data_IF_363326383850
#
_entry.id   IF_363326383850
#
_cell.length_a   1.000
_cell.length_b   1.000
_cell.length_c   1.000
_cell.angle_alpha   90.00
_cell.angle_beta   90.00
_cell.angle_gamma   90.00
#
_symmetry.space_group_name_H-M   'P 1'
#
loop_
_entity.id
_entity.type
_entity.pdbx_description
1 polymer ?
#
# COMPACT_ATOMS: atom_id res chain seq x y z
N UNK A 1 -10.65 -8.16 3.77
CA UNK A 1 -10.18 -8.94 2.51
C UNK A 1 -9.43 -7.95 1.92
N UNK A 2 -7.98 -8.09 1.72
CA UNK A 2 -7.39 -7.22 1.60
C UNK A 2 -7.00 -7.59 -0.14
N UNK A 3 -7.66 -6.54 -0.73
CA UNK A 3 -7.60 -6.69 -2.16
C UNK A 3 -5.86 -7.10 -2.69
N UNK A 4 -5.43 -8.21 -3.48
CA UNK A 4 -4.17 -8.48 -3.81
C UNK A 4 -3.99 -7.27 -4.68
N UNK A 5 -2.66 -7.31 -4.84
CA UNK A 5 -2.18 -6.15 -5.62
C UNK A 5 -2.25 -6.57 -7.63
N UNK A 6 -2.36 -8.23 -7.62
CA UNK A 6 -3.19 -8.74 -8.70
C UNK A 6 -4.51 -8.53 -9.18
N UNK A 7 -5.48 -8.90 -7.98
CA UNK A 7 -6.94 -8.06 -7.91
C UNK A 7 -6.87 -7.28 -7.94
N UNK A 8 -6.54 -5.89 -7.27
CA UNK A 8 -6.86 -4.61 -8.02
C UNK A 8 -6.04 -4.31 -9.47
N UNK A 9 -5.23 -4.66 -9.85
CA UNK A 9 -5.07 -4.76 -11.45
C UNK A 9 -6.03 -5.58 -12.25
N UNK A 10 -6.69 -6.65 -11.62
CA UNK A 10 -7.43 -7.35 -12.85
C UNK A 10 -8.47 -6.55 -12.71
N UNK A 11 -9.16 -5.77 -11.69
CA UNK A 11 -10.27 -4.82 -11.52
C UNK A 11 -10.17 -3.43 -12.26
N UNK A 12 -9.17 -2.77 -12.41
CA UNK A 12 -8.60 -1.47 -13.38
C UNK A 12 -8.38 -2.22 -14.62
N UNK A 13 -8.01 -3.43 -14.98
CA UNK A 13 -7.76 -3.62 -16.49
C UNK A 13 -9.07 -3.81 -16.60
N UNK A 14 -10.06 -4.57 -15.99
CA UNK A 14 -11.62 -4.76 -16.19
C UNK A 14 -12.04 -3.62 -17.13
N UNK A 15 -11.94 -3.09 -16.21
CA UNK A 15 -12.68 -1.69 -16.38
C UNK A 15 -12.40 -0.81 -18.07
N UNK A 16 -11.03 -0.83 -18.16
CA UNK A 16 -10.38 -0.40 -19.11
C UNK A 16 -10.60 -1.26 -20.62
N UNK A 17 -11.07 -2.55 -20.47
CA UNK A 17 -10.68 -3.39 -21.73
C UNK A 17 -12.47 -3.76 -21.56
N UNK A 18 -13.43 -3.21 -20.52
CA UNK A 18 -14.88 -3.42 -20.71
C UNK A 18 -15.14 -4.89 -20.51
N UNK A 19 -14.31 -5.90 -19.80
CA UNK A 19 -14.40 -7.05 -19.72
C UNK A 19 -14.43 -7.86 -18.66
N UNK A 20 -15.44 -8.51 -17.97
CA UNK A 20 -15.63 -8.76 -16.51
C UNK A 20 -14.46 -9.27 -16.20
N UNK A 21 -14.20 -8.82 -14.64
CA UNK A 21 -13.00 -9.49 -13.77
C UNK A 21 -12.77 -10.81 -13.47
N UNK A 22 -13.84 -11.68 -13.67
CA UNK A 22 -14.01 -13.21 -13.37
C UNK A 22 -13.60 -13.80 -15.02
N UNK A 23 -13.61 -13.06 -15.86
CA UNK A 23 -12.88 -13.50 -17.17
C UNK A 23 -11.72 -13.79 -17.27
N UNK A 24 -11.05 -12.10 -16.33
CA UNK A 24 -9.80 -12.07 -16.73
C UNK A 24 -9.00 -12.90 -15.71
N UNK A 25 -9.55 -13.32 -14.58
CA UNK A 25 -9.10 -14.37 -14.11
C UNK A 25 -8.61 -15.54 -14.80
N UNK A 26 -9.54 -15.98 -15.07
CA UNK A 26 -9.19 -17.19 -15.93
C UNK A 26 -7.88 -17.24 -17.08
N UNK A 27 -7.69 -16.20 -17.47
CA UNK A 27 -6.40 -15.64 -18.05
C UNK A 27 -5.10 -16.38 -17.91
N UNK A 28 -4.42 -16.87 -19.08
CA UNK A 28 -2.92 -16.87 -18.57
C UNK A 28 -2.40 -16.24 -18.15
N UNK A 29 -1.68 -15.98 -17.02
CA UNK A 29 -0.91 -15.23 -16.31
C UNK A 29 0.25 -14.47 -16.89
N UNK A 30 0.66 -15.10 -18.12
CA UNK A 30 1.86 -14.87 -18.95
C UNK A 30 1.23 -13.54 -19.35
N UNK A 31 -0.22 -13.84 -19.78
CA UNK A 31 -1.15 -12.54 -20.32
C UNK A 31 -1.34 -11.26 -19.20
N UNK A 32 -1.72 -11.55 -18.11
CA UNK A 32 -1.61 -10.32 -17.15
C UNK A 32 -0.56 -10.02 -17.11
N UNK A 33 0.51 -10.85 -17.10
CA UNK A 33 1.80 -10.06 -16.92
C UNK A 33 2.34 -9.15 -18.04
N UNK A 34 1.90 -9.20 -19.79
CA UNK A 34 2.01 -8.87 -20.36
C UNK A 34 1.19 -7.20 -19.84
N UNK A 35 -0.14 -7.20 -19.87
CA UNK A 35 -0.64 -6.05 -19.74
C UNK A 35 0.22 -5.30 -18.45
N UNK A 36 1.01 -6.28 -17.46
CA UNK A 36 1.47 -5.27 -16.51
C UNK A 36 2.52 -4.95 -16.55
N UNK A 37 3.03 -5.62 -17.70
CA UNK A 37 4.35 -4.57 -18.39
C UNK A 37 4.11 -3.51 -19.21
N UNK A 38 2.90 -3.49 -20.10
CA UNK A 38 2.56 -2.38 -20.97
C UNK A 38 1.98 -1.35 -19.92
N UNK A 39 1.39 -1.59 -18.20
CA UNK A 39 0.93 -0.84 -17.68
C UNK A 39 2.25 0.59 -17.21
N UNK A 40 3.56 -0.22 -17.29
CA UNK A 40 5.12 0.29 -16.52
C UNK A 40 5.09 0.91 -17.85
N UNK A 41 5.45 0.92 -18.94
CA UNK A 41 5.86 1.52 -19.83
C UNK A 41 4.95 2.51 -20.51
N UNK A 42 3.54 2.25 -20.47
CA UNK A 42 2.45 3.61 -20.85
C UNK A 42 1.32 3.37 -19.90
N UNK A 43 1.51 4.00 -19.06
CA UNK A 43 0.66 4.22 -18.03
C UNK A 43 -0.89 4.12 -18.74
N UNK A 44 -1.83 3.27 -18.22
CA UNK A 44 -3.44 3.51 -19.44
C UNK A 44 -4.69 3.19 -17.86
N UNK A 45 -3.91 2.25 -16.89
CA UNK A 45 -4.43 2.34 -15.40
C UNK A 45 -4.62 3.74 -14.73
N UNK A 46 -5.63 4.11 -14.08
CA UNK A 46 -6.02 5.36 -13.12
C UNK A 46 -5.43 5.64 -12.28
N UNK A 47 -4.62 4.76 -11.11
CA UNK A 47 -3.73 4.57 -10.29
C UNK A 47 -2.07 4.85 -10.86
N UNK A 48 -1.94 4.16 -11.75
CA UNK A 48 -0.15 4.81 -13.08
C UNK A 48 -0.52 5.73 -13.60
N UNK A 49 -1.35 6.22 -14.21
CA UNK A 49 -1.36 7.79 -14.59
C UNK A 49 -1.27 8.47 -13.22
N UNK A 50 -2.39 8.45 -12.45
CA UNK A 50 -2.01 9.32 -10.90
C UNK A 50 -0.60 9.37 -10.48
N UNK A 51 0.02 8.34 -9.98
CA UNK A 51 1.27 8.16 -9.64
C UNK A 51 2.30 9.30 -10.58
N UNK A 52 2.31 8.93 -11.87
CA UNK A 52 2.88 9.75 -12.56
C UNK A 52 2.60 11.23 -12.77
N UNK A 53 1.54 11.41 -12.30
CA UNK A 53 1.06 12.95 -12.45
C UNK A 53 1.71 13.46 -11.39
N UNK A 54 1.22 12.38 -10.07
CA UNK A 54 2.16 13.18 -8.81
C UNK A 54 3.22 13.36 -8.58
N UNK A 55 4.07 11.96 -9.27
CA UNK A 55 5.86 12.30 -9.69
C UNK A 55 5.73 13.39 -10.65
N UNK A 56 5.27 13.97 -11.36
CA UNK A 56 5.75 15.19 -12.31
C UNK A 56 4.89 16.42 -11.53
N UNK A 57 4.16 16.78 -10.82
CA UNK A 57 3.59 17.63 -9.71
C UNK A 57 4.89 17.72 -8.91
N UNK A 58 5.07 16.75 -8.02
CA UNK A 58 6.41 16.70 -7.30
C UNK A 58 7.64 17.25 -7.73
N UNK A 59 8.08 16.91 -8.90
CA UNK A 59 9.57 17.90 -9.30
C UNK A 59 8.96 19.25 -10.11
N UNK A 60 7.66 19.58 -10.18
CA UNK A 60 7.75 20.69 -10.91
C UNK A 60 7.46 21.62 -9.63
N UNK A 61 7.01 21.23 -8.44
CA UNK A 61 6.82 22.07 -7.13
C UNK A 61 8.21 22.38 -6.47
N UNK A 62 9.17 20.78 -6.28
CA UNK A 62 10.62 20.97 -5.99
C UNK A 62 11.49 21.47 -6.77
N UNK A 63 11.40 21.94 -7.97
CA UNK A 63 12.25 22.98 -8.83
C UNK A 63 13.69 23.42 -8.25
N UNK A 64 13.09 24.27 -7.14
CA UNK A 64 13.92 25.44 -6.87
C UNK A 64 14.14 24.76 -5.09
N UNK A 65 13.76 23.64 -4.49
CA UNK A 65 13.76 23.36 -3.24
C UNK A 65 15.18 22.89 -2.80
N UNK A 66 15.73 23.44 -2.12
CA UNK A 66 17.95 22.93 -1.77
C UNK A 66 17.23 22.18 -0.60
N UNK A 67 16.59 22.20 0.32
CA UNK A 67 16.60 21.58 1.56
C UNK A 67 15.71 20.38 1.68
N UNK A 68 15.97 18.97 1.98
CA UNK A 68 15.00 18.19 1.68
C UNK A 68 14.14 18.02 2.71
N UNK A 69 14.34 19.04 3.90
CA UNK A 69 12.90 18.92 4.66
C UNK A 69 11.42 19.85 4.08
N UNK A 70 11.72 20.61 2.76
CA UNK A 70 10.58 21.28 2.13
C UNK A 70 10.75 20.42 1.01
N UNK A 71 11.17 19.49 0.56
CA UNK A 71 10.61 18.53 -0.72
C UNK A 71 9.43 17.99 -0.17
N UNK A 72 8.88 17.82 -1.58
CA UNK A 72 7.13 17.66 -1.20
C UNK A 72 7.12 16.14 -1.57
N UNK A 73 6.80 15.06 -1.32
CA UNK A 73 6.41 13.74 -2.06
C UNK A 73 5.14 13.90 -3.10
N UNK A 74 5.12 13.15 -3.48
CA UNK A 74 3.45 12.42 -4.72
C UNK A 74 2.31 12.35 -3.57
N UNK A 75 2.60 11.86 -2.89
CA UNK A 75 1.65 11.15 -1.90
C UNK A 75 1.29 12.49 -0.88
N UNK A 76 1.93 13.14 -1.02
CA UNK A 76 1.60 14.54 0.22
C UNK A 76 1.22 15.52 -0.84
N UNK A 77 0.78 15.46 -2.23
CA UNK A 77 0.00 16.45 -2.94
C UNK A 77 -1.01 15.83 -3.33
N UNK A 78 -1.24 14.31 -3.86
CA UNK A 78 -2.11 13.51 -3.94
C UNK A 78 -2.36 12.20 -2.91
N UNK A 79 -3.05 12.52 -1.29
CA UNK A 79 -3.13 11.70 -0.86
C UNK A 79 -3.68 10.17 -0.94
N UNK A 80 -4.26 10.15 -1.75
CA UNK A 80 -5.26 8.86 -2.38
C UNK A 80 -4.13 7.95 -2.96
N UNK A 81 -2.97 8.31 -3.14
CA UNK A 81 -1.83 7.95 -3.50
C UNK A 81 -1.34 6.96 -2.65
N UNK A 82 -1.65 7.17 -1.04
CA UNK A 82 -0.75 6.51 0.14
C UNK A 82 -2.28 4.98 0.03
N UNK A 83 -1.51 3.92 -0.50
CA UNK A 83 -2.67 2.53 -0.07
C UNK A 83 -2.62 2.76 1.22
N UNK A 84 -2.80 3.04 2.22
CA UNK A 84 -2.84 3.51 3.70
C UNK A 84 -2.91 4.44 4.48
N UNK A 85 -4.11 5.81 3.95
CA UNK A 85 -3.55 6.77 4.57
C UNK A 85 -4.08 6.81 5.89
N UNK A 86 -2.61 7.70 6.66
CA UNK A 86 -2.79 7.59 8.08
C UNK A 86 -4.16 8.29 8.87
N UNK A 87 -4.85 9.02 7.89
CA UNK A 87 -6.34 9.66 8.27
C UNK A 87 -7.18 8.51 8.56
N UNK A 88 -7.06 7.36 7.51
CA UNK A 88 -7.95 6.26 8.07
C UNK A 88 -7.27 4.84 8.95
N UNK A 89 -6.47 4.66 9.01
CA UNK A 89 -5.86 3.35 9.56
C UNK A 89 -5.96 3.63 11.35
N UNK A 90 -5.76 2.57 11.63
CA UNK A 90 -6.21 2.31 12.89
C UNK A 90 -5.07 2.77 13.75
N UNK A 91 -5.70 3.29 15.75
CA UNK A 91 -5.05 3.74 15.92
C UNK A 91 -3.39 2.89 16.86
N UNK A 92 -3.91 1.56 16.63
CA UNK A 92 -2.59 0.68 17.31
C UNK A 92 -1.87 0.05 16.45
N UNK A 93 -2.30 0.18 14.79
CA UNK A 93 -1.31 0.40 14.00
C UNK A 93 -0.45 1.41 13.85
N UNK A 94 -0.88 2.68 13.91
CA UNK A 94 -0.30 3.63 13.66
C UNK A 94 0.71 3.92 14.74
N UNK A 95 0.29 3.33 15.97
CA UNK A 95 1.16 3.35 17.43
C UNK A 95 2.62 2.59 17.26
N UNK A 96 2.35 0.87 16.82
CA UNK A 96 3.56 0.25 16.11
C UNK A 96 4.09 0.66 15.45
N UNK A 97 3.40 1.38 14.00
CA UNK A 97 4.73 1.90 13.25
C UNK A 97 5.48 3.08 13.62
N UNK A 98 4.97 4.27 14.62
CA UNK A 98 5.77 4.74 15.14
C UNK A 98 6.72 3.92 16.23
N UNK A 99 6.24 2.72 16.76
CA UNK A 99 7.75 2.48 17.50
C UNK A 99 8.41 1.72 16.95
N UNK A 100 8.47 1.19 15.91
CA UNK A 100 9.09 0.17 14.80
C UNK A 100 10.11 1.52 14.51
N UNK A 101 9.50 2.57 13.73
CA UNK A 101 10.44 3.71 13.05
C UNK A 101 11.35 4.22 14.05
N UNK A 102 11.29 4.58 15.44
CA UNK A 102 11.87 4.95 16.65
C UNK A 102 12.97 4.02 16.79
N UNK A 103 12.98 2.83 16.41
CA UNK A 103 13.71 1.45 17.34
C UNK A 103 14.84 1.36 16.34
N UNK A 104 16.19 1.81 17.30
CA UNK A 104 17.21 2.15 17.24
C UNK A 104 17.88 1.01 17.32
N UNK A 105 17.50 0.13 18.11
CA UNK A 105 18.60 -1.13 18.03
C UNK A 105 17.60 -2.89 18.22
N UNK A 106 18.34 -3.92 17.42
CA UNK A 106 17.69 -4.86 17.00
C UNK A 106 17.06 -5.86 18.05
N UNK A 107 17.33 -5.28 19.32
CA UNK A 107 16.93 -6.19 20.19
C UNK A 107 15.13 -5.55 20.29
N UNK A 108 15.24 -3.92 20.51
CA UNK A 108 13.93 -3.21 20.27
C UNK A 108 13.04 -3.42 19.43
N UNK A 109 13.30 -3.72 17.94
CA UNK A 109 12.88 -4.57 17.12
C UNK A 109 12.01 -5.59 17.48
N UNK A 110 12.75 -6.80 18.05
CA UNK A 110 12.52 -7.92 18.13
C UNK A 110 11.35 -7.45 19.38
N UNK A 111 11.76 -7.06 20.32
CA UNK A 111 10.51 -6.96 21.43
C UNK A 111 9.18 -6.50 20.71
N UNK A 112 9.31 -5.19 20.27
CA UNK A 112 8.30 -4.71 19.06
C UNK A 112 7.30 -5.78 18.72
N UNK A 113 8.18 -6.45 18.01
CA UNK A 113 7.54 -7.52 17.34
C UNK A 113 6.84 -8.85 17.80
N UNK A 114 7.45 -9.27 19.37
CA UNK A 114 6.74 -10.28 19.95
C UNK A 114 5.42 -9.40 20.28
N UNK A 115 5.94 -8.32 20.16
CA UNK A 115 4.20 -7.46 21.22
C UNK A 115 3.34 -7.08 20.44
N UNK A 116 3.35 -7.05 19.28
CA UNK A 116 2.87 -7.34 17.99
C UNK A 116 2.30 -8.28 17.92
N UNK A 117 3.33 -9.59 17.80
CA UNK A 117 2.78 -11.23 17.96
C UNK A 117 1.67 -11.23 19.34
N UNK A 118 1.60 -11.15 20.00
CA UNK A 118 1.08 -11.19 21.19
C UNK A 118 -0.74 -10.37 21.38
N UNK A 119 -0.37 -9.09 20.34
CA UNK A 119 -1.63 -8.42 19.81
C UNK A 119 -2.26 -9.39 18.99
N UNK A 120 -1.56 -9.86 18.24
CA UNK A 120 -2.54 -10.43 16.97
C UNK A 120 -3.44 -12.01 17.90
N UNK A 121 -2.68 -12.58 18.23
CA UNK A 121 -2.86 -13.81 18.92
C UNK A 121 -4.41 -13.46 20.24
N UNK A 122 -4.07 -12.11 20.82
CA UNK A 122 -4.96 -11.99 21.34
C UNK A 122 -6.48 -11.10 20.43
N UNK A 123 -6.06 -10.44 20.09
CA UNK A 123 -6.81 -10.26 18.67
C UNK A 123 -8.09 -11.73 17.84
N UNK A 124 -7.17 -12.35 17.45
CA UNK A 124 -8.29 -13.78 17.38
C UNK A 124 -8.74 -14.77 18.12
N UNK A 125 -8.55 -14.20 19.40
CA UNK A 125 -9.47 -14.96 20.40
C UNK A 125 -10.48 -14.31 20.67
N UNK A 126 -10.93 -13.54 20.38
CA UNK A 126 -12.33 -12.57 20.29
C UNK A 126 -13.38 -13.66 19.75
N UNK A 127 -14.31 -12.85 19.77
CA UNK A 127 -15.84 -13.88 19.59
C UNK A 127 -15.71 -13.37 17.67
N UNK A 128 -15.09 -11.99 17.35
CA UNK A 128 -15.23 -11.16 16.17
C UNK A 128 -14.13 -10.64 16.24
N UNK A 129 -13.11 -10.89 15.57
CA UNK A 129 -11.90 -10.74 15.10
C UNK A 129 -11.78 -9.47 13.99
N UNK A 130 -11.11 -8.01 14.61
CA UNK A 130 -10.99 -7.14 13.87
C UNK A 130 -10.02 -8.36 12.22
N UNK A 131 -10.28 -8.80 11.38
CA UNK A 131 -9.73 -8.97 10.61
C UNK A 131 -8.52 -7.84 9.50
N UNK A 132 -9.05 -6.63 9.36
CA UNK A 132 -7.97 -5.92 9.20
C UNK A 132 -7.04 -5.48 9.78
N UNK A 133 -7.18 -5.23 11.18
CA UNK A 133 -5.76 -5.25 12.41
C UNK A 133 -4.73 -6.47 12.79
N UNK A 134 -5.60 -7.33 12.28
CA UNK A 134 -4.50 -8.91 11.98
C UNK A 134 -3.94 -8.23 10.62
N UNK A 135 -4.38 -8.37 9.78
CA UNK A 135 -4.04 -7.92 8.45
C UNK A 135 -2.50 -7.25 8.34
N UNK A 136 -2.76 -6.21 9.28
CA UNK A 136 -2.09 -5.09 9.42
C UNK A 136 -0.68 -5.26 9.77
N UNK A 137 -0.72 -6.04 11.13
CA UNK A 137 0.01 -6.02 12.02
C UNK A 137 0.95 -7.65 11.11
N UNK A 138 0.06 -8.32 10.59
CA UNK A 138 1.18 -9.63 10.56
C UNK A 138 2.50 -8.79 9.12
N UNK A 139 1.74 -8.13 8.35
CA UNK A 139 2.64 -7.18 7.57
C UNK A 139 3.74 -6.61 8.09
N UNK A 140 3.73 -6.48 9.77
CA UNK A 140 4.81 -5.94 10.36
C UNK A 140 5.50 -6.44 10.82
N UNK A 141 4.98 -7.82 10.90
CA UNK A 141 6.31 -9.18 11.66
C UNK A 141 7.25 -9.42 10.62
N UNK A 142 6.32 -9.71 9.34
CA UNK A 142 6.96 -10.38 8.10
C UNK A 142 8.83 -9.30 8.14
#
# INVERSE_FOLDING_TARGET
>A
MLVDDNERFILELSLKLGIPAFELEEWPSSEINRYKALNVISPFTDKAQAVRDGLLMSLIRNQNVTKKSQAVTPSQLLPYLEEFPSYLEHKDVTKAQSLLKNATQDWQVADIKKHIQEAIEAEQAKADPDTYLISRFKEMVK
#
